data_IF_241285849236
#
_entry.id   IF_241285849236
#
_cell.length_a   1.000
_cell.length_b   1.000
_cell.length_c   1.000
_cell.angle_alpha   90.00
_cell.angle_beta   90.00
_cell.angle_gamma   90.00
#
_symmetry.space_group_name_H-M   'P 1'
#
loop_
_entity.id
_entity.type
_entity.pdbx_description
1 polymer ?
#
# COMPACT_ATOMS: atom_id res chain seq x y z
N UNK A 1 -5.03 10.74 -19.48
CA UNK A 1 -5.43 10.60 -18.08
C UNK A 1 -5.12 12.06 -17.72
N UNK A 2 -5.86 12.76 -17.07
CA UNK A 2 -5.45 13.81 -16.33
C UNK A 2 -4.67 13.65 -15.07
N UNK A 3 -4.18 14.43 -14.51
CA UNK A 3 -2.92 14.89 -13.77
C UNK A 3 -3.43 14.19 -11.85
N UNK A 4 -4.89 14.14 -11.81
CA UNK A 4 -5.40 13.65 -10.50
C UNK A 4 -5.12 12.24 -10.89
N UNK A 5 -6.13 11.48 -11.78
CA UNK A 5 -5.59 10.08 -12.31
C UNK A 5 -4.37 9.50 -11.83
N UNK A 6 -3.12 9.89 -12.99
CA UNK A 6 -1.65 9.73 -13.08
C UNK A 6 -1.27 10.09 -11.43
N UNK A 7 -1.13 10.85 -10.95
CA UNK A 7 -1.12 10.01 -9.72
C UNK A 7 -1.89 9.61 -9.01
N UNK A 8 -2.55 8.96 -8.75
CA UNK A 8 -3.31 8.18 -8.29
C UNK A 8 -3.09 6.67 -8.27
N UNK A 9 -2.70 6.39 -9.44
CA UNK A 9 -1.90 5.58 -10.59
C UNK A 9 -1.00 5.39 -9.82
N UNK A 10 -0.14 6.35 -9.86
CA UNK A 10 1.64 6.30 -9.11
C UNK A 10 1.66 5.69 -7.80
N UNK A 11 0.82 6.23 -7.46
CA UNK A 11 0.76 6.11 -5.28
C UNK A 11 0.47 5.27 -4.96
N UNK A 12 -0.60 4.22 -5.59
CA UNK A 12 -1.08 2.83 -5.96
C UNK A 12 -0.06 2.17 -5.80
N UNK A 13 0.76 2.41 -7.33
CA UNK A 13 1.70 1.17 -7.71
C UNK A 13 2.97 1.72 -6.47
N UNK A 14 3.12 2.39 -6.26
CA UNK A 14 4.45 2.27 -5.26
C UNK A 14 4.12 1.89 -4.03
N UNK A 15 2.62 2.03 -3.15
CA UNK A 15 2.36 1.67 -2.35
C UNK A 15 2.30 0.95 -2.39
N UNK A 16 1.98 -0.20 -3.36
CA UNK A 16 1.40 -1.63 -3.41
C UNK A 16 3.04 -2.15 -3.21
N UNK A 17 4.02 -1.83 -4.15
CA UNK A 17 5.30 -2.12 -3.83
C UNK A 17 6.16 -2.04 -2.70
N UNK A 18 5.64 -0.88 -1.88
CA UNK A 18 6.58 -0.82 -0.39
C UNK A 18 6.40 -1.86 0.59
N UNK A 19 4.40 -1.83 0.48
CA UNK A 19 3.87 -2.76 1.63
C UNK A 19 4.74 -4.53 1.16
N UNK A 20 4.88 -4.75 -0.11
CA UNK A 20 4.97 -5.82 -0.43
C UNK A 20 6.16 -6.35 -0.02
N UNK A 21 6.86 -4.98 -0.31
CA UNK A 21 8.47 -5.31 0.36
C UNK A 21 8.72 -5.46 2.27
N UNK A 22 7.93 -5.35 2.61
CA UNK A 22 7.78 -4.98 4.23
C UNK A 22 6.59 -6.30 4.92
N UNK A 23 6.59 -7.24 3.72
CA UNK A 23 5.39 -8.40 4.00
C UNK A 23 3.91 -7.99 4.58
N UNK A 24 3.91 -6.63 4.30
CA UNK A 24 2.26 -6.47 4.47
C UNK A 24 2.39 -5.45 6.26
N UNK A 25 3.46 -5.56 6.53
CA UNK A 25 3.59 -4.51 7.72
C UNK A 25 3.59 -3.38 7.75
N UNK A 26 2.80 -2.43 7.88
CA UNK A 26 2.19 -1.20 7.63
C UNK A 26 3.35 -0.24 8.38
N UNK A 27 3.44 -0.52 9.75
CA UNK A 27 3.87 0.41 10.50
C UNK A 27 5.26 0.69 10.20
N UNK A 28 5.79 -0.40 9.49
CA UNK A 28 7.67 -0.52 8.69
C UNK A 28 7.41 0.14 7.50
N UNK A 29 6.13 0.05 7.13
CA UNK A 29 6.15 0.48 5.80
C UNK A 29 6.19 2.26 5.93
N UNK A 30 5.33 2.60 6.57
CA UNK A 30 4.82 4.16 7.07
C UNK A 30 6.46 4.76 7.53
N UNK A 31 7.16 3.69 8.19
CA UNK A 31 8.18 4.57 8.43
C UNK A 31 9.14 4.61 7.61
N UNK A 32 9.43 3.76 6.62
CA UNK A 32 10.36 3.99 5.41
C UNK A 32 9.55 4.80 4.49
N UNK A 33 9.06 5.18 4.37
CA UNK A 33 8.04 5.92 3.21
C UNK A 33 7.52 7.70 3.94
N UNK A 34 7.94 8.03 5.29
CA UNK A 34 7.90 8.82 5.81
C UNK A 34 6.53 9.46 6.01
N UNK A 35 5.44 8.37 6.15
CA UNK A 35 4.64 9.00 6.50
C UNK A 35 4.15 8.41 7.95
N UNK A 36 2.79 8.50 8.54
CA UNK A 36 2.29 8.56 9.88
C UNK A 36 1.32 7.27 9.58
N UNK A 37 1.51 6.35 10.58
CA UNK A 37 1.02 5.19 10.28
C UNK A 37 -0.62 5.25 9.92
N UNK A 38 -0.95 5.92 10.78
CA UNK A 38 -2.71 6.32 10.58
C UNK A 38 -2.58 6.74 9.11
N UNK A 39 -2.23 7.71 8.71
CA UNK A 39 -2.27 8.65 7.33
C UNK A 39 -2.18 7.34 6.06
N UNK A 40 -1.26 6.73 6.51
CA UNK A 40 -0.67 5.50 5.47
C UNK A 40 -1.86 4.81 5.06
N UNK A 41 -2.50 4.06 6.47
CA UNK A 41 -3.68 3.20 6.36
C UNK A 41 -4.53 3.48 6.05
N UNK A 42 -5.23 5.32 5.82
CA UNK A 42 -5.56 5.87 4.95
C UNK A 42 -5.97 5.97 3.99
N UNK A 43 -5.06 6.24 3.48
CA UNK A 43 -4.13 6.37 2.06
C UNK A 43 -4.90 5.14 1.48
N UNK A 44 -3.77 3.86 1.88
CA UNK A 44 -4.36 2.32 1.69
C UNK A 44 -5.59 2.10 1.05
N UNK A 45 -6.78 2.94 2.08
CA UNK A 45 -8.15 2.52 2.33
C UNK A 45 -8.57 3.49 0.86
N UNK A 46 -8.23 4.72 0.77
CA UNK A 46 -8.53 5.86 -0.67
C UNK A 46 -8.44 5.00 -1.38
N UNK A 47 -7.00 4.08 -1.75
CA UNK A 47 -6.96 3.73 -2.83
C UNK A 47 -7.53 2.35 -3.23
N UNK A 48 -8.04 1.76 -2.91
CA UNK A 48 -8.54 0.40 -2.59
C UNK A 48 -7.46 -0.52 -2.31
N UNK A 49 -6.60 -0.44 -1.62
CA UNK A 49 -5.45 -1.66 -1.53
C UNK A 49 -5.74 -1.87 0.12
N UNK A 50 -5.30 -3.35 -0.22
CA UNK A 50 -5.79 -4.29 0.83
C UNK A 50 -4.58 -4.91 1.42
N UNK A 51 -3.90 -4.04 2.59
CA UNK A 51 -2.48 -4.42 2.98
C UNK A 51 -1.74 -5.65 3.31
N UNK A 52 -3.30 -6.81 2.93
CA UNK A 52 -3.03 -8.32 3.87
C UNK A 52 -2.16 -9.11 2.43
N UNK A 53 -2.91 -9.60 2.88
CA UNK A 53 -2.24 -10.21 1.85
C UNK A 53 -2.03 -10.92 1.56
N UNK A 54 -1.88 -10.54 1.44
CA UNK A 54 -1.43 -11.07 0.93
C UNK A 54 -1.51 -11.71 0.66
N UNK A 55 -0.90 -11.60 0.67
CA UNK A 55 -0.77 -12.29 0.50
C UNK A 55 -0.88 -12.89 0.51
N UNK A 56 -1.04 -13.22 0.36
CA UNK A 56 -1.53 -13.94 0.76
C UNK A 56 -1.51 -14.41 0.19
N UNK A 57 -1.29 -14.82 0.37
CA UNK A 57 -1.96 -15.60 0.11
C UNK A 57 -1.96 -15.30 -0.19
N UNK A 58 -1.95 -15.97 -0.06
CA UNK A 58 -2.03 -16.58 -0.09
C UNK A 58 -2.35 -16.78 -0.51
N UNK A 59 -2.01 -17.47 -1.04
CA UNK A 59 -2.38 -18.03 -0.89
C UNK A 59 -2.79 -18.72 -0.80
N UNK A 60 -2.25 -18.87 -0.42
CA UNK A 60 -2.81 -19.58 -0.52
C UNK A 60 -3.03 -19.67 -0.29
N UNK A 61 -2.51 -19.76 -0.52
CA UNK A 61 -2.88 -20.39 0.01
C UNK A 61 -3.01 -20.46 0.31
N UNK A 62 -3.09 -20.94 0.49
CA UNK A 62 -3.35 -21.00 0.41
C UNK A 62 -3.22 -21.79 0.27
#
# INVERSE_FOLDING_TARGET
MDLRSARADFERKYLIAQVNNFNGNISKTAKYIGMDRSALHRKLGDLGITPKRNLQNIVGYK
#
